data_IF_038793956130
#
_entry.id   IF_038793956130
#
_cell.length_a   1.000
_cell.length_b   1.000
_cell.length_c   1.000
_cell.angle_alpha   90.00
_cell.angle_beta   90.00
_cell.angle_gamma   90.00
#
_symmetry.space_group_name_H-M   'P 1'
#
loop_
_entity.id
_entity.type
_entity.pdbx_description
1 polymer ?
#
# COMPACT_ATOMS: atom_id res chain seq x y z
N UNK A 1 -10.24 -33.71 -19.48
CA UNK A 1 -9.08 -33.74 -18.12
C UNK A 1 -8.11 -32.68 -19.09
N UNK A 2 -8.09 -31.84 -19.11
CA UNK A 2 -7.36 -30.41 -19.24
C UNK A 2 -6.41 -30.51 -18.06
N UNK A 3 -5.10 -31.27 -18.09
CA UNK A 3 -4.00 -30.58 -17.05
C UNK A 3 -3.82 -29.47 -17.25
N UNK A 4 -3.88 -28.58 -16.20
CA UNK A 4 -4.00 -27.30 -16.10
C UNK A 4 -2.23 -26.80 -16.04
N UNK A 5 -1.74 -26.79 -17.64
CA UNK A 5 -0.61 -26.29 -17.81
C UNK A 5 0.19 -25.39 -16.73
N UNK A 6 -1.27 -24.45 -16.31
CA UNK A 6 -0.92 -23.72 -15.11
C UNK A 6 0.45 -24.01 -13.92
N UNK A 7 1.11 -25.32 -14.21
CA UNK A 7 1.63 -25.93 -12.75
C UNK A 7 2.94 -26.08 -12.87
N UNK A 8 3.43 -26.22 -14.15
CA UNK A 8 5.05 -26.35 -14.44
C UNK A 8 5.75 -24.60 -14.67
N UNK A 9 5.50 -23.77 -14.00
CA UNK A 9 6.23 -22.43 -13.78
C UNK A 9 7.35 -22.31 -12.94
N UNK A 10 7.37 -23.14 -11.62
CA UNK A 10 7.55 -23.37 -10.45
C UNK A 10 8.98 -23.89 -10.20
N UNK A 11 9.26 -25.39 -11.28
CA UNK A 11 10.42 -26.34 -11.16
C UNK A 11 11.32 -25.48 -11.16
N UNK A 12 11.71 -24.71 -11.67
CA UNK A 12 13.03 -24.31 -12.57
C UNK A 12 12.84 -22.18 -12.57
N UNK A 13 13.79 -22.00 -11.08
CA UNK A 13 13.40 -20.57 -10.59
C UNK A 13 14.23 -19.96 -11.66
N UNK A 14 13.38 -19.21 -12.18
CA UNK A 14 14.14 -18.13 -13.34
C UNK A 14 14.85 -17.34 -12.02
N UNK A 15 16.15 -16.83 -11.25
CA UNK A 15 16.80 -15.93 -10.68
C UNK A 15 15.78 -14.64 -11.27
N UNK A 16 14.29 -14.04 -10.69
CA UNK A 16 14.01 -12.53 -10.64
C UNK A 16 15.00 -11.62 -10.16
N UNK A 17 16.25 -10.96 -10.49
CA UNK A 17 17.04 -10.36 -10.18
C UNK A 17 16.10 -8.38 -10.85
N UNK A 18 16.14 -7.86 -9.53
CA UNK A 18 15.76 -6.20 -10.10
C UNK A 18 15.36 -5.80 -11.30
N UNK A 19 16.98 -6.15 -12.34
CA UNK A 19 16.95 -6.11 -13.52
C UNK A 19 15.80 -6.72 -14.44
N UNK A 20 15.94 -8.35 -14.19
CA UNK A 20 14.88 -8.92 -14.54
C UNK A 20 13.30 -8.48 -14.45
N UNK A 21 13.17 -8.33 -13.12
CA UNK A 21 11.96 -7.76 -12.68
C UNK A 21 11.86 -6.97 -13.39
N UNK A 22 12.01 -5.74 -13.53
CA UNK A 22 12.20 -4.51 -14.39
C UNK A 22 11.90 -4.58 -16.03
N UNK A 23 12.62 -5.67 -16.51
CA UNK A 23 12.62 -6.40 -18.14
C UNK A 23 11.30 -6.74 -18.32
N UNK A 24 10.90 -7.79 -17.23
CA UNK A 24 9.80 -8.44 -17.37
C UNK A 24 8.85 -7.94 -17.51
N UNK A 25 8.45 -6.69 -16.54
CA UNK A 25 7.28 -5.30 -16.21
C UNK A 25 7.12 -4.56 -17.44
N UNK A 26 8.74 -4.08 -18.02
CA UNK A 26 8.47 -3.18 -19.13
C UNK A 26 7.83 -3.94 -20.10
N UNK A 27 8.09 -5.44 -20.44
CA UNK A 27 7.36 -6.09 -21.97
C UNK A 27 6.02 -6.14 -22.04
N UNK A 28 5.68 -6.76 -20.60
CA UNK A 28 4.20 -6.87 -20.43
C UNK A 28 2.88 -5.53 -20.64
N UNK A 29 3.75 -4.50 -20.53
CA UNK A 29 3.29 -3.12 -20.39
C UNK A 29 3.44 -3.05 -22.38
N UNK A 30 4.34 -3.29 -23.04
CA UNK A 30 4.40 -3.14 -24.28
C UNK A 30 3.75 -4.01 -24.51
N UNK A 31 3.38 -5.29 -24.68
CA UNK A 31 1.91 -5.95 -25.20
C UNK A 31 0.60 -5.38 -25.16
N UNK A 32 0.56 -4.79 -24.18
CA UNK A 32 -0.98 -3.95 -24.17
C UNK A 32 -0.32 -2.59 -25.09
N UNK A 33 0.33 -1.66 -24.64
CA UNK A 33 0.73 -0.60 -25.66
C UNK A 33 0.80 -0.58 -26.79
N UNK A 34 1.39 -1.81 -27.38
CA UNK A 34 1.46 -2.08 -28.68
C UNK A 34 0.30 -2.62 -29.52
N UNK A 35 -0.57 -2.97 -28.63
CA UNK A 35 -1.87 -3.79 -29.16
C UNK A 35 -1.81 -5.34 -29.22
N UNK A 36 -0.85 -5.70 -28.81
CA UNK A 36 -0.51 -6.96 -29.34
C UNK A 36 -1.76 -8.19 -28.00
N UNK A 37 -1.76 -7.37 -26.81
CA UNK A 37 -2.88 -8.12 -25.91
C UNK A 37 -3.42 -6.98 -25.68
N UNK A 38 -5.77 -7.66 -25.50
CA UNK A 38 -6.04 -6.90 -24.67
C UNK A 38 -6.04 -5.97 -23.55
N UNK A 39 -6.39 -5.26 -23.30
CA UNK A 39 -6.04 -4.00 -22.36
C UNK A 39 -6.64 -4.74 -21.06
N UNK A 40 -7.92 -4.69 -20.88
CA UNK A 40 -8.96 -5.35 -19.62
C UNK A 40 -8.62 -6.94 -19.50
N UNK A 41 -8.18 -8.03 -20.84
CA UNK A 41 -8.41 -9.07 -20.33
C UNK A 41 -7.16 -9.53 -19.31
N UNK A 42 -5.80 -8.53 -19.98
CA UNK A 42 -4.54 -8.30 -19.55
C UNK A 42 -4.48 -7.97 -18.36
N UNK A 43 -5.04 -6.67 -17.78
CA UNK A 43 -4.94 -6.02 -16.23
C UNK A 43 -6.05 -6.83 -15.73
N UNK A 44 -7.04 -7.49 -15.55
CA UNK A 44 -8.08 -8.57 -14.87
C UNK A 44 -7.34 -9.56 -14.75
N UNK A 45 -6.49 -10.25 -15.32
CA UNK A 45 -5.85 -11.33 -15.17
C UNK A 45 -4.25 -10.93 -14.17
N UNK A 46 -3.60 -10.21 -14.54
CA UNK A 46 -2.22 -9.62 -13.30
C UNK A 46 -2.92 -9.28 -12.25
N UNK A 47 -4.36 -8.47 -12.19
CA UNK A 47 -4.56 -8.29 -11.14
C UNK A 47 -5.14 -9.32 -10.21
N UNK A 48 -5.78 -10.49 -10.71
CA UNK A 48 -6.44 -11.79 -10.39
C UNK A 48 -4.79 -12.17 -9.48
N UNK A 49 -3.57 -12.52 -10.39
CA UNK A 49 -2.71 -13.36 -10.15
C UNK A 49 -1.93 -12.32 -8.86
N UNK A 50 -1.88 -11.18 -9.16
CA UNK A 50 -1.42 -10.46 -7.80
C UNK A 50 -1.80 -10.13 -6.17
N UNK A 51 -3.13 -10.61 -6.41
CA UNK A 51 -3.91 -11.33 -5.86
C UNK A 51 -3.77 -12.44 -4.87
N UNK A 52 -3.82 -13.49 -5.49
CA UNK A 52 -3.49 -14.76 -5.39
C UNK A 52 -2.24 -14.96 -4.42
N UNK A 53 -1.18 -14.06 -5.13
CA UNK A 53 0.38 -14.16 -5.12
C UNK A 53 0.45 -13.32 -3.30
N UNK A 54 -0.35 -12.36 -3.65
CA UNK A 54 -0.57 -11.57 -2.20
C UNK A 54 -0.97 -12.35 -0.86
N UNK A 55 -2.05 -13.23 -1.17
CA UNK A 55 -2.59 -14.15 -0.21
C UNK A 55 -1.24 -14.83 0.16
N UNK A 56 -1.10 -15.65 -0.74
CA UNK A 56 0.30 -16.21 -0.30
C UNK A 56 1.33 -16.08 0.53
N UNK A 57 1.51 -15.13 -0.33
CA UNK A 57 3.05 -14.85 0.76
C UNK A 57 2.40 -13.78 2.12
N UNK A 58 1.29 -13.45 2.50
CA UNK A 58 0.78 -13.73 3.85
C UNK A 58 0.43 -14.90 4.40
N UNK A 59 0.25 -15.65 3.60
CA UNK A 59 -0.55 -17.07 4.39
C UNK A 59 0.72 -17.51 5.42
N UNK A 60 0.28 -17.25 6.71
CA UNK A 60 1.10 -17.77 7.72
C UNK A 60 1.94 -18.88 8.25
N UNK A 61 1.25 -19.94 8.01
CA UNK A 61 2.23 -21.39 7.58
C UNK A 61 3.17 -21.61 6.03
N UNK A 62 2.88 -20.57 5.30
CA UNK A 62 3.93 -20.37 4.24
C UNK A 62 4.87 -19.69 4.85
N UNK A 63 4.74 -18.43 5.85
CA UNK A 63 5.87 -17.57 6.46
C UNK A 63 6.31 -18.35 7.42
N UNK A 64 5.89 -19.18 8.28
CA UNK A 64 6.45 -20.11 9.52
C UNK A 64 7.60 -21.27 8.96
N UNK A 65 6.92 -21.84 7.04
CA UNK A 65 7.65 -22.53 6.87
C UNK A 65 9.37 -22.36 6.45
N UNK A 66 8.70 -20.92 5.70
CA UNK A 66 9.66 -19.85 5.04
C UNK A 66 10.92 -19.42 6.16
N UNK A 67 10.09 -19.05 7.28
CA UNK A 67 11.28 -18.31 7.99
C UNK A 67 11.84 -19.80 8.54
N UNK A 68 11.50 -20.60 9.27
CA UNK A 68 12.12 -21.91 9.61
C UNK A 68 13.66 -22.45 8.45
N UNK A 69 12.99 -22.07 7.14
CA UNK A 69 13.97 -22.60 5.82
C UNK A 69 15.35 -21.77 5.95
N UNK A 70 14.93 -20.36 6.11
CA UNK A 70 15.71 -19.57 6.41
C UNK A 70 16.69 -19.17 7.88
N UNK A 71 16.53 -19.86 8.88
CA UNK A 71 16.85 -19.45 9.80
C UNK A 71 18.20 -20.49 10.10
N UNK A 72 18.29 -21.81 9.53
CA UNK A 72 19.38 -22.87 8.40
C UNK A 72 20.56 -21.72 8.75
N UNK A 73 20.28 -20.66 7.78
CA UNK A 73 21.44 -19.84 7.28
C UNK A 73 22.12 -18.68 8.18
N UNK A 74 21.20 -18.59 9.15
CA UNK A 74 22.23 -17.65 10.05
C UNK A 74 21.53 -16.11 10.25
N UNK A 75 22.18 -15.06 10.64
CA UNK A 75 21.79 -13.84 10.79
C UNK A 75 21.97 -13.35 9.31
N UNK A 76 22.55 -13.46 9.03
CA UNK A 76 23.55 -12.95 7.45
C UNK A 76 22.32 -13.35 6.49
N UNK A 77 21.93 -14.55 6.68
CA UNK A 77 20.96 -14.93 5.55
C UNK A 77 21.58 -15.96 4.49
N UNK A 78 21.02 -15.83 3.20
CA UNK A 78 21.47 -16.32 1.91
C UNK A 78 20.64 -15.86 0.58
N UNK A 79 21.03 -16.04 -0.40
CA UNK A 79 20.96 -15.67 -1.95
C UNK A 79 20.26 -16.58 -2.10
N UNK A 80 19.32 -16.37 -2.63
CA UNK A 80 18.22 -17.61 -3.48
C UNK A 80 17.34 -17.11 -4.51
N UNK A 81 17.80 -17.43 -5.63
CA UNK A 81 16.62 -17.42 -7.36
C UNK A 81 17.06 -15.43 -7.63
N UNK A 82 18.11 -14.89 -6.94
CA UNK A 82 18.32 -13.52 -7.15
C UNK A 82 18.03 -12.81 -6.10
N UNK A 83 17.63 -13.11 -5.05
CA UNK A 83 17.06 -12.51 -3.67
C UNK A 83 18.10 -12.89 -2.96
N UNK A 84 17.89 -12.21 -1.77
CA UNK A 84 18.84 -12.69 -0.29
C UNK A 84 18.02 -12.29 1.10
N UNK A 85 17.82 -13.50 1.33
CA UNK A 85 16.40 -13.88 2.56
C UNK A 85 17.21 -13.71 3.65
N UNK A 86 16.84 -12.67 4.54
CA UNK A 86 17.65 -12.69 5.96
C UNK A 86 15.92 -12.34 6.99
N UNK A 87 16.09 -12.81 7.93
CA UNK A 87 14.92 -12.34 8.98
C UNK A 87 15.48 -11.44 9.49
N UNK A 88 14.37 -10.58 9.87
CA UNK A 88 14.58 -9.65 9.99
C UNK A 88 13.14 -9.21 10.79
N UNK A 89 13.29 -8.76 11.99
CA UNK A 89 12.07 -7.91 13.08
C UNK A 89 11.66 -6.39 12.26
N UNK A 90 10.52 -6.86 11.46
CA UNK A 90 9.88 -5.49 10.64
C UNK A 90 8.46 -4.79 11.34
N UNK A 91 8.46 -3.67 11.36
CA UNK A 91 7.19 -3.04 12.29
C UNK A 91 7.50 -3.19 13.59
N UNK A 92 8.09 -3.06 14.04
CA UNK A 92 8.26 -2.46 15.78
C UNK A 92 7.72 -1.45 16.07
N UNK A 93 6.57 -1.36 17.32
CA UNK A 93 5.93 -0.58 17.30
C UNK A 93 5.64 -0.03 18.26
N UNK A 94 5.72 1.20 19.20
CA UNK A 94 6.00 1.57 20.67
C UNK A 94 4.81 1.38 21.11
N UNK A 95 4.23 1.06 22.08
CA UNK A 95 2.86 1.13 22.78
C UNK A 95 3.24 2.39 24.36
N UNK A 96 3.13 3.93 24.29
CA UNK A 96 3.34 4.51 25.16
C UNK A 96 2.01 4.24 26.14
N UNK A 97 1.46 4.04 25.62
CA UNK A 97 -0.16 4.08 26.63
C UNK A 97 0.38 3.50 28.05
N UNK A 98 1.27 2.12 27.80
CA UNK A 98 1.77 1.98 29.41
C UNK A 98 2.65 2.58 30.24
N UNK A 99 3.45 3.73 29.55
CA UNK A 99 4.62 4.23 30.31
C UNK A 99 3.92 5.28 31.42
N UNK A 100 2.79 5.10 31.81
CA UNK A 100 2.22 6.16 32.53
C UNK A 100 2.60 7.51 32.74
N UNK A 101 2.77 8.19 32.06
CA UNK A 101 3.84 9.54 31.55
C UNK A 101 2.74 10.57 31.59
N UNK A 102 2.81 11.34 32.51
CA UNK A 102 1.52 12.58 32.68
C UNK A 102 1.39 13.39 31.44
N UNK A 103 3.07 13.53 30.98
CA UNK A 103 2.81 14.75 30.12
C UNK A 103 2.40 14.33 28.59
N UNK A 104 2.69 13.06 28.67
CA UNK A 104 2.80 12.12 27.54
C UNK A 104 1.00 11.85 27.27
N UNK A 105 0.26 11.54 28.32
CA UNK A 105 -1.55 10.92 28.54
C UNK A 105 -2.25 13.00 27.79
N UNK A 106 -1.36 14.26 28.51
CA UNK A 106 -1.56 15.48 27.90
C UNK A 106 -2.03 15.52 27.05
N UNK A 107 -0.27 15.62 26.39
CA UNK A 107 -0.18 15.98 25.00
C UNK A 107 -1.25 15.02 24.21
N UNK A 108 -1.42 13.93 24.27
CA UNK A 108 -1.93 13.16 23.62
C UNK A 108 -3.23 13.14 23.63
N UNK A 109 -4.16 13.79 24.84
CA UNK A 109 -5.73 14.41 24.53
C UNK A 109 -5.76 15.35 23.65
N UNK A 110 -4.68 16.78 23.90
CA UNK A 110 -4.75 17.78 23.54
C UNK A 110 -4.60 17.28 21.76
N UNK A 111 -3.58 16.41 21.51
CA UNK A 111 -3.85 16.00 20.26
C UNK A 111 -4.83 15.21 19.58
N UNK A 112 -5.78 14.45 20.62
CA UNK A 112 -7.40 13.83 19.70
C UNK A 112 -8.02 14.96 19.68
N UNK A 113 -7.76 16.24 20.66
CA UNK A 113 -8.94 17.02 20.65
C UNK A 113 -8.61 17.70 19.28
N UNK A 114 -7.38 18.43 18.83
CA UNK A 114 -6.97 19.06 17.87
C UNK A 114 -7.18 18.41 16.84
N UNK A 115 -7.07 17.07 16.67
CA UNK A 115 -6.89 16.01 15.19
C UNK A 115 -8.69 16.36 14.96
N UNK A 116 -9.88 16.48 15.98
CA UNK A 116 -11.45 16.16 15.81
C UNK A 116 -11.63 17.93 15.70
N UNK A 117 -10.96 18.72 15.94
CA UNK A 117 -11.26 20.25 15.67
C UNK A 117 -10.65 20.49 14.03
N UNK A 118 -9.52 19.95 13.41
CA UNK A 118 -9.07 20.13 12.46
C UNK A 118 -10.35 19.40 11.57
N UNK A 119 -10.42 18.78 11.48
CA UNK A 119 -11.52 17.38 10.34
C UNK A 119 -12.40 17.82 10.63
N UNK A 120 -13.32 18.89 11.83
CA UNK A 120 -14.33 19.54 11.56
C UNK A 120 -14.08 20.81 10.38
N UNK A 121 -13.33 21.49 10.89
CA UNK A 121 -12.70 22.83 10.00
C UNK A 121 -12.48 21.91 8.40
N UNK A 122 -11.56 21.06 8.18
CA UNK A 122 -11.74 20.46 6.74
C UNK A 122 -12.83 20.03 6.16
N UNK A 123 -14.08 19.28 7.01
CA UNK A 123 -15.19 19.20 6.70
C UNK A 123 -16.09 20.37 5.89
N UNK A 124 -15.84 21.43 6.75
CA UNK A 124 -16.14 22.87 6.60
C UNK A 124 -15.63 23.44 5.33
N UNK A 125 -14.03 23.67 5.48
CA UNK A 125 -13.59 23.76 4.11
C UNK A 125 -14.29 22.94 3.03
N UNK A 126 -14.37 21.45 3.14
CA UNK A 126 -14.57 20.88 1.71
C UNK A 126 -15.41 21.24 1.30
N UNK A 127 -16.71 22.07 2.10
CA UNK A 127 -18.03 22.52 1.63
C UNK A 127 -18.27 24.01 0.91
N UNK A 128 -17.43 24.82 1.13
CA UNK A 128 -16.58 26.00 0.04
C UNK A 128 -16.73 25.63 -1.52
N UNK A 129 -17.40 26.18 -2.37
CA UNK A 129 -17.10 25.77 -3.53
C UNK A 129 -16.89 26.81 -4.11
N UNK A 130 -17.12 28.43 -3.43
CA UNK A 130 -17.60 29.78 -4.08
C UNK A 130 -16.09 30.56 -3.25
N UNK A 131 -15.42 31.12 -3.22
CA UNK A 131 -14.38 32.00 -1.79
C UNK A 131 -15.58 32.76 -1.22
N UNK A 132 -15.69 32.55 0.32
CA UNK A 132 -16.65 33.07 0.85
C UNK A 132 -15.77 34.37 1.88
N UNK A 133 -16.39 35.22 2.31
CA UNK A 133 -15.88 36.41 2.66
C UNK A 133 -16.36 36.03 4.18
N UNK A 134 -15.77 35.71 5.08
CA UNK A 134 -16.33 35.87 6.53
C UNK A 134 -15.64 36.64 7.61
N UNK A 135 -16.21 37.59 8.17
CA UNK A 135 -15.95 38.57 9.12
C UNK A 135 -16.02 38.28 10.64
N UNK A 136 -15.09 38.52 11.00
CA UNK A 136 -14.60 38.37 12.85
C UNK A 136 -15.34 39.06 13.49
N UNK A 137 -16.26 38.77 13.80
CA UNK A 137 -16.86 40.42 14.87
C UNK A 137 -16.47 41.02 16.05
N UNK A 138 -15.30 39.94 16.60
CA UNK A 138 -14.71 40.63 17.37
C UNK A 138 -13.63 41.12 17.19
N UNK A 139 -12.65 41.13 16.22
CA UNK A 139 -11.56 41.93 15.76
C UNK A 139 -11.78 42.71 14.19
N UNK A 140 -13.11 42.22 13.58
CA UNK A 140 -13.45 43.38 12.33
C UNK A 140 -12.54 43.26 11.26
N UNK A 141 -11.76 41.86 11.46
CA UNK A 141 -11.15 41.27 10.17
C UNK A 141 -11.50 40.43 9.45
N UNK A 142 -12.00 40.92 8.12
CA UNK A 142 -12.48 40.53 6.96
C UNK A 142 -11.66 39.49 6.06
N UNK A 143 -12.04 37.94 6.38
CA UNK A 143 -11.03 37.19 5.73
C UNK A 143 -11.56 36.32 4.82
N UNK A 144 -11.15 36.36 3.73
CA UNK A 144 -11.80 35.44 2.25
C UNK A 144 -10.96 34.24 2.46
N UNK A 145 -11.98 33.60 2.38
CA UNK A 145 -11.58 32.12 2.66
C UNK A 145 -12.16 31.31 1.06
N UNK A 146 -11.14 30.61 0.84
CA UNK A 146 -11.06 29.66 -0.17
C UNK A 146 -11.66 28.23 0.23
N UNK A 147 -12.06 27.66 -0.63
CA UNK A 147 -12.63 25.77 -0.45
C UNK A 147 -11.10 25.41 -1.33
N UNK A 148 -10.83 24.42 -0.82
CA UNK A 148 -9.64 23.25 -0.78
C UNK A 148 -9.79 23.18 -2.40
N UNK A 149 -8.48 22.54 -2.84
CA UNK A 149 -8.14 22.51 -4.31
C UNK A 149 -8.34 20.93 -4.52
N UNK A 150 -9.29 20.68 -5.49
CA UNK A 150 -9.73 19.12 -5.77
C UNK A 150 -8.53 18.84 -6.31
N UNK A 151 -7.44 17.62 -6.21
CA UNK A 151 -6.53 16.83 -7.12
C UNK A 151 -7.34 15.51 -6.66
N UNK A 152 -7.36 14.55 -8.48
CA UNK A 152 -7.80 13.61 -8.31
C UNK A 152 -7.55 12.75 -9.41
N UNK A 153 -7.03 11.49 -9.18
CA UNK A 153 -6.38 10.75 -10.28
C UNK A 153 -7.37 9.65 -10.76
N UNK A 154 -7.73 9.52 -12.02
CA UNK A 154 -8.57 8.43 -12.22
C UNK A 154 -7.68 7.09 -12.39
N UNK A 155 -8.17 6.07 -11.85
CA UNK A 155 -7.92 4.50 -11.76
C UNK A 155 -8.92 3.48 -11.93
N UNK A 156 -8.28 2.36 -12.42
CA UNK A 156 -9.64 1.41 -12.86
C UNK A 156 -9.83 0.46 -11.16
N UNK A 157 -10.99 0.11 -10.94
CA UNK A 157 -11.41 -0.67 -9.75
C UNK A 157 -11.78 -1.90 -10.26
N UNK A 158 -10.78 -2.55 -9.77
CA UNK A 158 -11.46 -4.22 -10.12
C UNK A 158 -11.90 -5.34 -9.26
N UNK A 159 -13.44 -5.84 -9.20
CA UNK A 159 -13.78 -6.57 -7.86
C UNK A 159 -14.38 -7.69 -8.13
N UNK A 160 -13.68 -8.93 -7.95
CA UNK A 160 -13.93 -10.14 -8.41
C UNK A 160 -15.43 -11.10 -7.46
N UNK A 161 -16.00 -11.67 -8.71
CA UNK A 161 -17.45 -12.40 -7.76
C UNK A 161 -16.31 -12.91 -6.49
N UNK A 162 -17.84 -13.20 -5.95
CA UNK A 162 -17.63 -14.35 -4.29
C UNK A 162 -17.80 -16.10 -4.95
#
# INVERSE_FOLDING_TARGET
MEENVSLQIFGRAIPFTKETQKSTAAALVAKVTDGEADPISMFTTIKAMNDCLSQFLKDQAVVEATIGAVEKYGRTGATFNGANLCIAEVGVRFDFSACKDSVWDELAKERTELEAKIKEREKFLRGITTPQTIVNEETGEVKKIYGPARTSSTTVKVTFSK
#
